data_IF_626955086827
#
_entry.id   IF_626955086827
#
_cell.length_a   1.000
_cell.length_b   1.000
_cell.length_c   1.000
_cell.angle_alpha   90.00
_cell.angle_beta   90.00
_cell.angle_gamma   90.00
#
_symmetry.space_group_name_H-M   'P 1'
#
loop_
_entity.id
_entity.type
_entity.pdbx_description
1 polymer ?
#
# COMPACT_ATOMS: atom_id res chain seq x y z
N UNK A 1 4.74 38.79 9.42
CA UNK A 1 4.59 39.02 11.04
C UNK A 1 3.28 39.70 11.72
N UNK A 2 2.73 39.46 12.70
CA UNK A 2 2.09 40.54 13.02
C UNK A 2 2.23 41.57 14.53
N UNK A 3 2.10 42.63 14.10
CA UNK A 3 2.32 43.75 14.88
C UNK A 3 2.99 43.58 16.22
N UNK A 4 2.66 42.82 16.95
CA UNK A 4 3.09 42.42 18.77
C UNK A 4 4.48 41.25 18.87
N UNK A 5 5.17 40.79 17.93
CA UNK A 5 6.67 40.57 18.15
C UNK A 5 6.64 38.79 18.15
N UNK A 6 5.41 38.25 18.15
CA UNK A 6 5.07 37.18 18.05
C UNK A 6 5.32 36.50 16.65
N UNK A 7 6.25 35.66 16.04
CA UNK A 7 6.45 34.61 15.33
C UNK A 7 5.71 33.38 15.16
N UNK A 8 5.07 32.49 14.13
CA UNK A 8 4.58 31.30 14.20
C UNK A 8 6.44 30.73 14.44
N UNK A 9 6.56 29.81 15.20
CA UNK A 9 7.38 28.32 15.08
C UNK A 9 6.45 27.11 15.63
N UNK A 10 6.69 26.14 14.16
CA UNK A 10 6.16 25.25 14.57
C UNK A 10 7.07 24.48 15.41
N UNK A 11 6.18 23.71 16.35
CA UNK A 11 6.71 23.03 17.36
C UNK A 11 7.97 22.26 17.24
N UNK A 12 9.43 22.23 17.34
CA UNK A 12 10.53 20.93 16.87
C UNK A 12 10.23 19.71 18.04
N UNK A 13 9.52 19.16 17.36
CA UNK A 13 9.34 17.39 17.91
C UNK A 13 10.55 16.89 18.22
N UNK A 14 10.61 16.12 20.14
CA UNK A 14 11.41 15.94 20.84
C UNK A 14 11.98 14.49 19.87
N UNK A 15 11.11 14.13 19.13
CA UNK A 15 11.96 12.43 18.15
C UNK A 15 13.09 13.17 17.30
N UNK A 16 14.45 12.57 17.94
CA UNK A 16 15.06 12.89 16.92
C UNK A 16 15.44 12.23 15.94
N UNK A 17 15.12 10.86 15.92
CA UNK A 17 15.16 10.04 14.52
C UNK A 17 14.11 9.21 14.59
N UNK A 18 13.23 8.98 14.10
CA UNK A 18 12.38 7.84 13.36
C UNK A 18 13.05 6.83 12.99
N UNK A 19 13.23 5.04 13.11
CA UNK A 19 14.31 4.87 12.71
C UNK A 19 13.36 3.77 11.88
N UNK A 20 13.23 3.57 10.57
CA UNK A 20 12.40 2.13 10.43
C UNK A 20 12.76 0.71 10.53
N UNK A 21 12.54 -0.20 10.83
CA UNK A 21 12.86 -1.29 10.94
C UNK A 21 13.75 -2.21 9.91
N UNK A 22 14.56 -2.05 10.15
CA UNK A 22 15.59 -2.62 8.58
C UNK A 22 15.10 -3.73 7.82
N UNK A 23 14.20 -4.46 8.26
CA UNK A 23 13.46 -5.18 7.08
C UNK A 23 12.85 -4.41 6.19
N UNK A 24 11.81 -3.60 6.76
CA UNK A 24 11.38 -2.53 5.71
C UNK A 24 12.21 -1.95 5.29
N UNK A 25 13.05 -1.37 5.37
CA UNK A 25 13.95 -0.55 4.86
C UNK A 25 14.95 -1.16 3.63
N UNK A 26 15.28 -2.35 4.08
CA UNK A 26 15.65 -3.49 2.98
C UNK A 26 15.02 -3.82 1.57
N UNK A 27 13.50 -4.05 2.35
CA UNK A 27 12.69 -4.01 0.95
C UNK A 27 12.53 -2.99 0.42
N UNK A 28 12.18 -1.86 0.65
CA UNK A 28 11.68 -0.23 0.23
C UNK A 28 13.21 0.00 -0.74
N UNK A 29 14.40 -0.79 -0.19
CA UNK A 29 16.00 -0.47 -1.09
C UNK A 29 15.51 -1.28 -2.29
N UNK A 30 15.38 -2.55 -1.98
CA UNK A 30 15.01 -3.94 -3.02
C UNK A 30 13.77 -3.29 -4.23
N UNK A 31 12.78 -2.54 -3.54
CA UNK A 31 11.87 -2.28 -4.41
C UNK A 31 12.47 -1.08 -5.39
N UNK A 32 13.04 -0.08 -4.57
CA UNK A 32 13.70 1.61 -5.44
C UNK A 32 14.84 1.01 -6.50
N UNK A 33 15.34 0.13 -5.96
CA UNK A 33 15.90 -0.72 -7.08
C UNK A 33 15.61 -1.52 -8.70
N UNK A 34 14.39 -2.56 -8.06
CA UNK A 34 13.46 -2.87 -9.15
C UNK A 34 12.77 -1.89 -9.74
N UNK A 35 12.07 -1.13 -9.50
CA UNK A 35 11.38 -0.35 -10.17
C UNK A 35 12.24 0.44 -11.21
N UNK A 36 13.28 0.69 -10.69
CA UNK A 36 14.36 1.42 -11.86
C UNK A 36 14.61 1.24 -12.75
N UNK A 37 15.33 -0.20 -12.52
CA UNK A 37 15.26 -1.04 -13.17
C UNK A 37 14.07 -1.61 -14.52
N UNK A 38 13.12 -1.50 -14.29
CA UNK A 38 11.87 -1.92 -15.05
C UNK A 38 11.29 -0.44 -15.99
N UNK A 39 11.53 0.68 -15.18
CA UNK A 39 11.92 1.87 -15.91
C UNK A 39 12.76 1.89 -16.55
N UNK A 40 14.04 1.41 -16.87
CA UNK A 40 15.22 2.02 -17.42
C UNK A 40 14.81 1.13 -18.79
N UNK A 41 14.17 -0.53 -18.44
CA UNK A 41 13.61 -1.28 -19.63
C UNK A 41 12.81 -0.64 -20.66
N UNK A 42 12.35 0.69 -20.03
CA UNK A 42 11.04 1.33 -20.68
C UNK A 42 9.48 0.53 -20.50
N UNK A 43 9.86 -0.14 -19.52
CA UNK A 43 8.26 -1.06 -18.56
C UNK A 43 7.09 0.33 -18.41
N UNK A 44 6.15 0.10 -18.94
CA UNK A 44 4.88 0.92 -18.61
C UNK A 44 5.08 0.67 -17.19
N UNK A 45 5.16 1.28 -15.84
CA UNK A 45 4.27 1.25 -14.67
C UNK A 45 3.20 1.45 -14.18
N UNK A 46 2.31 1.06 -13.66
CA UNK A 46 0.98 0.63 -13.70
C UNK A 46 0.58 0.83 -12.21
N UNK A 47 0.01 1.88 -11.62
CA UNK A 47 -0.19 1.46 -9.97
C UNK A 47 -1.16 1.10 -9.70
N UNK A 48 -2.39 0.60 -8.53
CA UNK A 48 -3.34 0.25 -8.79
C UNK A 48 -3.60 0.26 -6.60
N UNK A 49 -5.12 0.63 -6.63
CA UNK A 49 -4.91 1.06 -5.08
C UNK A 49 -6.48 1.15 -5.02
N UNK A 50 -7.10 0.46 -3.68
CA UNK A 50 -8.72 0.77 -3.30
C UNK A 50 -8.46 2.22 -2.84
N UNK A 51 -9.70 3.01 -2.96
CA UNK A 51 -10.35 4.02 -1.66
C UNK A 51 -11.55 3.84 -1.28
N UNK A 52 -11.98 4.85 -0.49
CA UNK A 52 -13.46 4.94 -0.23
C UNK A 52 -13.90 6.44 -0.32
N UNK A 53 -15.12 6.72 -0.79
CA UNK A 53 -15.94 7.82 -0.60
C UNK A 53 -17.06 8.35 0.20
N UNK A 54 -17.46 8.50 1.49
CA UNK A 54 -18.40 8.48 1.65
C UNK A 54 -19.83 9.23 1.08
N UNK A 55 -20.75 8.75 1.07
CA UNK A 55 -22.00 9.88 0.39
C UNK A 55 -22.17 11.18 1.22
N UNK A 56 -21.67 11.68 2.30
CA UNK A 56 -21.90 12.65 3.26
C UNK A 56 -20.51 13.63 2.54
N UNK A 57 -19.79 13.13 2.35
CA UNK A 57 -18.54 13.73 1.65
C UNK A 57 -18.38 14.84 0.92
N UNK A 58 -18.10 15.95 1.41
CA UNK A 58 -18.48 17.80 1.41
C UNK A 58 -17.09 17.85 1.78
N UNK A 59 -17.12 19.32 0.84
CA UNK A 59 -15.95 20.34 1.43
C UNK A 59 -16.38 20.73 3.04
N UNK A 60 -15.12 20.88 3.69
CA UNK A 60 -15.21 21.55 5.51
C UNK A 60 -15.49 22.39 5.59
N UNK A 61 -15.23 23.45 4.33
CA UNK A 61 -15.07 25.02 4.56
C UNK A 61 -15.67 25.74 3.01
N UNK A 62 -16.55 26.39 3.24
CA UNK A 62 -17.56 27.22 1.71
C UNK A 62 -17.27 28.55 2.07
N UNK A 63 -17.12 29.56 1.09
CA UNK A 63 -17.59 31.40 1.40
C UNK A 63 -19.18 31.22 1.42
N UNK A 64 -19.43 32.04 2.09
CA UNK A 64 -21.00 32.12 2.13
C UNK A 64 -21.25 33.66 2.26
N UNK A 65 -22.56 33.95 1.16
CA UNK A 65 -22.82 35.59 1.58
C UNK A 65 -24.78 35.50 1.86
N UNK A 66 -24.96 36.43 1.67
CA UNK A 66 -26.15 36.60 2.43
C UNK A 66 -27.38 35.54 2.08
N UNK A 67 -27.13 35.09 0.39
CA UNK A 67 -28.43 34.82 -0.52
C UNK A 67 -27.74 32.97 -0.33
N UNK A 68 -27.15 32.54 -0.30
CA UNK A 68 -26.31 31.27 -0.28
C UNK A 68 -26.09 30.24 1.27
N UNK A 69 -27.02 29.51 1.23
CA UNK A 69 -27.09 28.38 2.68
C UNK A 69 -26.19 28.04 2.62
N UNK A 70 -25.48 27.94 4.03
CA UNK A 70 -24.52 27.04 4.66
C UNK A 70 -23.77 25.42 4.40
N UNK A 71 -23.03 25.19 3.92
CA UNK A 71 -22.88 23.71 4.15
C UNK A 71 -22.95 23.07 5.50
N UNK A 72 -24.01 22.61 5.34
CA UNK A 72 -24.39 21.46 6.60
C UNK A 72 -23.55 20.37 6.52
N UNK A 73 -23.28 20.34 7.93
CA UNK A 73 -22.20 18.94 8.21
C UNK A 73 -23.56 17.63 8.94
N UNK A 74 -23.76 16.55 8.10
CA UNK A 74 -24.77 15.84 8.37
C UNK A 74 -24.22 15.28 9.30
N UNK A 75 -24.31 15.13 10.78
CA UNK A 75 -24.07 13.86 11.67
C UNK A 75 -23.64 12.46 11.42
N UNK A 76 -23.69 11.65 10.24
CA UNK A 76 -23.84 10.86 10.11
C UNK A 76 -23.04 10.63 8.29
N UNK A 77 -21.97 9.68 8.41
CA UNK A 77 -21.04 9.85 6.76
C UNK A 77 -21.54 9.13 5.71
N UNK A 78 -22.84 8.65 6.17
CA UNK A 78 -23.89 7.91 4.96
C UNK A 78 -22.92 6.80 4.63
N UNK A 79 -23.88 6.09 3.45
CA UNK A 79 -23.31 4.88 2.98
C UNK A 79 -21.91 4.71 2.31
N UNK A 80 -20.86 3.53 2.23
CA UNK A 80 -19.45 3.94 1.58
C UNK A 80 -19.81 3.19 0.37
N UNK A 81 -19.11 4.25 -0.86
CA UNK A 81 -18.61 3.74 -1.93
C UNK A 81 -16.99 3.61 -2.09
N UNK A 82 -17.02 2.22 -2.31
CA UNK A 82 -15.69 1.56 -2.48
C UNK A 82 -15.48 1.97 -4.20
N UNK A 83 -14.35 2.10 -3.87
CA UNK A 83 -13.38 3.03 -5.87
C UNK A 83 -12.18 2.01 -5.98
N UNK A 84 -12.08 1.38 -7.05
CA UNK A 84 -10.67 0.68 -7.44
C UNK A 84 -10.31 0.87 -8.88
N UNK A 85 -9.42 1.35 -9.18
CA UNK A 85 -8.96 1.58 -10.46
C UNK A 85 -7.30 1.10 -10.34
N UNK A 86 -6.84 1.86 -11.14
CA UNK A 86 -5.48 1.80 -11.75
C UNK A 86 -5.10 2.51 -12.97
N UNK A 87 -3.69 3.23 -12.68
CA UNK A 87 -3.04 3.76 -13.69
C UNK A 87 -1.50 4.37 -14.23
N UNK A 88 -1.10 5.05 -14.97
CA UNK A 88 -0.17 4.81 -15.10
C UNK A 88 0.40 6.97 -15.25
N UNK A 89 1.34 7.27 -15.89
CA UNK A 89 1.87 8.51 -16.10
C UNK A 89 0.87 8.54 -17.67
N UNK A 90 0.48 7.82 -18.19
CA UNK A 90 -0.63 8.39 -19.43
C UNK A 90 -2.14 8.56 -18.93
N UNK A 91 -1.99 8.31 -17.62
CA UNK A 91 -3.66 8.33 -17.00
C UNK A 91 -4.33 7.21 -16.83
N UNK A 92 -5.31 7.28 -15.95
CA UNK A 92 -6.12 5.72 -16.25
C UNK A 92 -6.01 4.78 -17.10
N UNK A 93 -6.44 3.52 -16.69
CA UNK A 93 -6.12 2.65 -17.63
C UNK A 93 -8.07 2.54 -17.88
N UNK A 94 -8.29 2.75 -19.36
CA UNK A 94 -9.49 2.97 -19.61
C UNK A 94 -10.41 1.65 -19.47
N UNK A 95 -12.08 1.78 -18.57
CA UNK A 95 -12.33 0.39 -18.30
C UNK A 95 -12.44 -0.55 -17.44
N UNK A 96 -11.03 0.31 -16.26
CA UNK A 96 -10.24 -0.30 -15.18
C UNK A 96 -11.02 0.22 -13.85
N UNK A 97 -11.90 1.35 -14.36
CA UNK A 97 -12.42 1.57 -12.88
C UNK A 97 -13.51 0.79 -12.39
N UNK A 98 -13.80 0.28 -11.49
CA UNK A 98 -14.83 0.05 -10.43
C UNK A 98 -15.33 0.65 -9.58
N UNK A 99 -16.82 1.34 -9.19
CA UNK A 99 -17.27 1.92 -7.95
C UNK A 99 -18.71 0.61 -7.53
N UNK A 100 -18.26 0.46 -6.39
CA UNK A 100 -19.39 0.24 -5.78
C UNK A 100 -20.02 0.79 -4.76
N UNK A 101 -21.05 -0.22 -3.69
CA UNK A 101 -21.24 0.13 -2.53
C UNK A 101 -21.78 -0.45 -1.71
N UNK A 102 -21.20 -1.01 -0.22
CA UNK A 102 -21.35 -2.11 0.19
C UNK A 102 -23.15 -2.11 0.77
N UNK A 103 -23.36 -3.25 0.49
CA UNK A 103 -25.12 -3.53 0.84
C UNK A 103 -25.93 -3.30 -0.43
N UNK A 104 -25.26 -3.05 -1.47
CA UNK A 104 -26.28 -3.01 -2.69
C UNK A 104 -26.58 -4.02 -3.48
N UNK A 105 -27.83 -4.20 -4.14
CA UNK A 105 -28.33 -5.61 -4.70
C UNK A 105 -28.03 -5.94 -6.05
N UNK A 106 -26.97 -4.81 -6.43
CA UNK A 106 -26.37 -5.35 -7.71
C UNK A 106 -25.69 -6.60 -7.78
N UNK A 107 -25.84 -7.03 -9.04
CA UNK A 107 -25.48 -8.78 -8.13
C UNK A 107 -23.89 -9.36 -8.50
N UNK A 108 -23.24 -8.07 -8.66
CA UNK A 108 -22.06 -8.59 -8.92
C UNK A 108 -20.58 -7.95 -8.01
N UNK A 109 -20.49 -7.10 -7.06
CA UNK A 109 -19.96 -7.09 -5.84
C UNK A 109 -20.94 -6.69 -4.44
N UNK A 110 -21.34 -7.55 -3.34
CA UNK A 110 -22.15 -7.29 -2.32
C UNK A 110 -21.80 -6.96 -1.49
N UNK A 111 -20.37 -7.14 -1.12
CA UNK A 111 -19.49 -6.77 -0.16
C UNK A 111 -18.46 -5.89 -0.13
N UNK A 112 -17.98 -5.30 1.05
CA UNK A 112 -16.30 -4.96 0.81
C UNK A 112 -15.21 -5.66 -0.26
N UNK A 113 -14.46 -4.83 0.03
CA UNK A 113 -13.22 -5.86 -0.59
C UNK A 113 -12.88 -6.50 -0.27
N UNK A 114 -12.23 -7.97 -0.85
CA UNK A 114 -11.77 -8.98 -0.41
C UNK A 114 -11.14 -9.78 -1.64
N UNK A 115 -10.16 -11.01 -1.65
CA UNK A 115 -9.83 -11.18 -2.48
C UNK A 115 -10.04 -12.14 -3.76
N UNK A 116 -11.58 -12.55 -3.70
CA UNK A 116 -12.32 -13.19 -4.73
C UNK A 116 -12.47 -11.43 -5.86
N UNK A 117 -13.16 -10.58 -5.25
CA UNK A 117 -13.75 -9.44 -5.83
C UNK A 117 -12.38 -8.87 -6.17
N UNK A 118 -11.51 -8.54 -5.69
CA UNK A 118 -10.00 -8.41 -6.07
C UNK A 118 -9.86 -8.81 -7.11
N UNK A 119 -9.59 -10.42 -7.20
CA UNK A 119 -9.23 -10.93 -8.77
C UNK A 119 -10.28 -11.32 -9.56
N UNK A 120 -11.55 -11.16 -9.49
CA UNK A 120 -12.51 -10.91 -10.62
C UNK A 120 -12.48 -9.39 -11.04
N UNK A 121 -11.93 -8.33 -10.35
CA UNK A 121 -11.55 -6.96 -11.12
C UNK A 121 -10.32 -7.27 -11.71
N UNK A 122 -9.51 -7.39 -11.40
CA UNK A 122 -7.85 -7.74 -11.60
C UNK A 122 -8.48 -8.85 -12.97
N UNK A 123 -9.03 -9.70 -13.27
CA UNK A 123 -9.10 -10.77 -14.57
C UNK A 123 -10.48 -9.91 -15.71
N UNK A 124 -11.63 -9.23 -15.14
CA UNK A 124 -12.53 -8.27 -15.94
C UNK A 124 -12.36 -7.41 -16.01
N UNK A 125 -11.71 -6.61 -15.58
CA UNK A 125 -11.16 -4.91 -15.73
C UNK A 125 -9.75 -4.74 -15.66
N UNK A 126 -9.06 -5.10 -15.04
CA UNK A 126 -7.80 -5.03 -15.16
C UNK A 126 -6.89 -5.45 -16.76
N UNK A 127 -6.38 -6.26 -16.48
CA UNK A 127 -5.53 -7.00 -17.70
C UNK A 127 -6.36 -7.06 -18.86
N UNK A 128 -7.53 -7.25 -18.57
CA UNK A 128 -8.26 -7.08 -20.62
C UNK A 128 -8.10 -5.40 -21.15
N UNK A 129 -8.04 -4.56 -20.63
CA UNK A 129 -7.76 -3.45 -20.62
C UNK A 129 -6.22 -2.64 -20.69
N UNK A 130 -5.25 -3.52 -20.19
CA UNK A 130 -3.44 -3.25 -20.62
C UNK A 130 -3.53 -3.15 -21.62
N UNK A 131 -2.78 -2.15 -22.42
CA UNK A 131 -2.53 -2.28 -23.89
C UNK A 131 -1.36 -2.64 -24.32
N UNK A 132 -0.08 -2.87 -23.53
CA UNK A 132 1.13 -3.54 -23.07
C UNK A 132 1.64 -3.97 -22.04
N UNK A 133 2.76 -5.51 -22.05
CA UNK A 133 3.13 -5.60 -21.35
C UNK A 133 3.78 -4.62 -19.82
N UNK A 134 3.37 -4.57 -18.47
CA UNK A 134 3.36 -3.57 -17.40
C UNK A 134 3.58 -4.06 -16.37
N UNK A 135 4.68 -3.29 -15.37
CA UNK A 135 4.75 -3.57 -14.11
C UNK A 135 3.69 -3.25 -13.13
N UNK A 136 2.95 -3.98 -12.53
CA UNK A 136 1.64 -3.98 -12.03
C UNK A 136 2.39 -3.52 -10.32
N UNK A 137 2.20 -2.38 -10.06
CA UNK A 137 2.39 -1.66 -8.36
C UNK A 137 0.82 -1.87 -7.81
N UNK A 138 1.36 -2.77 -6.60
CA UNK A 138 0.05 -2.64 -5.49
C UNK A 138 0.44 -2.68 -3.89
N UNK A 139 -0.03 -1.98 -2.80
CA UNK A 139 0.23 -2.58 -1.70
C UNK A 139 0.30 -4.13 -1.40
N UNK A 140 0.43 -4.22 -0.06
CA UNK A 140 0.69 -5.62 0.31
C UNK A 140 -0.21 -6.63 1.31
N UNK A 141 -1.71 -5.63 1.06
CA UNK A 141 -2.79 -6.15 1.82
C UNK A 141 -2.85 -7.57 1.77
N UNK A 142 -3.56 -7.87 2.58
CA UNK A 142 -3.33 -9.50 3.03
C UNK A 142 -4.47 -10.29 1.89
N UNK A 143 -5.68 -9.35 1.07
CA UNK A 143 -6.44 -10.20 0.03
C UNK A 143 -5.81 -9.84 -1.50
N UNK A 144 -4.87 -9.15 -1.55
CA UNK A 144 -4.00 -9.12 -2.51
C UNK A 144 -3.09 -9.98 -2.77
N UNK A 145 -2.48 -10.09 -1.75
CA UNK A 145 -1.38 -11.61 -1.86
C UNK A 145 -1.90 -12.73 -1.19
N UNK A 146 -3.12 -12.78 -1.83
CA UNK A 146 -3.32 -14.47 -1.52
C UNK A 146 -2.52 -15.79 -2.19
N UNK A 147 -1.63 -16.54 -0.64
CA UNK A 147 -1.00 -17.25 -1.16
C UNK A 147 -1.67 -18.53 -1.63
N UNK A 148 -1.21 -19.25 -3.08
CA UNK A 148 -1.96 -20.59 -3.54
C UNK A 148 -1.30 -21.46 -2.94
N UNK A 149 0.34 -21.63 -2.44
CA UNK A 149 0.91 -22.99 -2.07
C UNK A 149 1.16 -23.11 -0.51
N UNK A 150 0.50 -22.26 0.27
CA UNK A 150 0.60 -22.23 1.51
C UNK A 150 0.84 -23.83 2.11
N UNK A 151 1.50 -23.78 2.73
CA UNK A 151 2.00 -24.81 3.49
C UNK A 151 1.40 -25.01 4.58
N UNK A 152 0.86 -26.42 5.08
CA UNK A 152 0.27 -26.48 6.26
C UNK A 152 1.00 -25.70 7.57
N UNK A 153 0.14 -25.91 9.15
CA UNK A 153 1.12 -24.95 9.73
C UNK A 153 0.50 -26.22 11.16
N UNK A 154 1.18 -25.46 12.36
CA UNK A 154 0.84 -26.66 13.16
C UNK A 154 -0.17 -26.94 14.01
N UNK A 155 -0.61 -25.95 13.45
CA UNK A 155 -2.53 -26.01 13.99
C UNK A 155 -3.31 -27.12 12.72
N UNK A 156 -2.98 -27.28 11.83
CA UNK A 156 -3.47 -28.24 10.73
C UNK A 156 -3.19 -29.77 11.60
N UNK A 157 -4.32 -30.56 11.28
CA UNK A 157 -4.42 -31.67 11.36
C UNK A 157 -3.42 -32.68 11.00
N UNK A 158 -2.85 -33.73 11.68
CA UNK A 158 -1.65 -34.74 11.14
C UNK A 158 -2.08 -35.01 9.41
N UNK A 159 -3.28 -35.39 9.11
CA UNK A 159 -4.01 -35.62 7.90
C UNK A 159 -3.86 -34.56 7.02
N UNK A 160 -4.16 -33.37 7.54
CA UNK A 160 -4.22 -32.39 6.47
C UNK A 160 -2.50 -32.38 6.11
N UNK A 161 -1.54 -32.36 6.99
CA UNK A 161 0.10 -31.79 6.93
C UNK A 161 0.33 -33.55 6.06
N UNK A 162 -0.15 -34.55 6.16
CA UNK A 162 0.08 -35.88 5.32
C UNK A 162 -0.65 -35.40 3.80
N UNK A 163 -1.66 -35.16 3.70
CA UNK A 163 -2.19 -34.92 2.41
C UNK A 163 -1.18 -33.96 1.42
N UNK A 164 -0.97 -32.58 2.42
CA UNK A 164 -0.05 -31.61 1.84
C UNK A 164 1.76 -32.54 1.04
N UNK A 165 1.99 -33.11 1.69
CA UNK A 165 3.09 -34.17 1.94
C UNK A 165 2.75 -34.73 0.58
N UNK A 166 1.86 -35.75 0.11
CA UNK A 166 1.87 -36.37 -0.61
C UNK A 166 1.54 -35.21 -1.93
N UNK A 167 0.82 -34.36 -2.03
CA UNK A 167 0.62 -33.58 -2.95
C UNK A 167 1.79 -32.88 -3.42
N UNK A 168 2.58 -32.72 -2.92
CA UNK A 168 4.22 -32.30 -3.19
C UNK A 168 5.03 -33.48 -3.78
N UNK A 169 4.57 -34.54 -3.60
CA UNK A 169 5.60 -36.10 -3.37
C UNK A 169 6.65 -36.10 -2.66
N UNK A 170 6.84 -35.67 -1.37
CA UNK A 170 7.32 -35.51 -0.21
C UNK A 170 6.86 -36.74 0.48
N UNK A 171 8.38 -37.90 0.44
CA UNK A 171 7.87 -39.37 1.51
C UNK A 171 8.33 -38.89 2.88
N UNK A 172 6.88 -39.93 3.40
CA UNK A 172 7.19 -39.54 4.98
C UNK A 172 6.64 -41.37 5.30
N UNK A 173 7.28 -41.35 7.04
CA UNK A 173 7.04 -42.60 7.14
C UNK A 173 5.30 -42.65 8.29
N UNK A 174 4.70 -43.86 7.98
CA UNK A 174 3.06 -43.73 9.02
C UNK A 174 3.48 -43.39 10.73
N UNK A 175 5.06 -43.86 10.93
CA UNK A 175 4.62 -44.11 12.08
C UNK A 175 5.42 -42.28 12.43
N UNK A 176 5.77 -41.63 11.74
CA UNK A 176 6.17 -39.98 11.76
C UNK A 176 5.03 -39.35 12.69
N UNK A 177 5.41 -38.95 14.05
CA UNK A 177 4.73 -38.06 14.72
C UNK A 177 4.54 -36.40 13.86
N UNK A 178 3.32 -35.53 14.61
CA UNK A 178 2.69 -34.55 13.42
C UNK A 178 4.46 -33.57 13.71
N UNK A 179 5.16 -33.53 14.57
CA UNK A 179 6.27 -32.75 15.15
C UNK A 179 7.27 -33.07 13.97
N UNK A 180 7.63 -34.37 13.44
CA UNK A 180 8.45 -34.82 12.35
C UNK A 180 8.12 -34.22 11.24
N UNK A 181 6.72 -34.48 10.47
CA UNK A 181 6.13 -34.22 9.55
C UNK A 181 6.01 -32.57 9.15
N UNK A 182 6.21 -31.91 10.45
CA UNK A 182 6.05 -30.24 9.86
C UNK A 182 7.89 -29.93 10.18
N UNK A 183 8.88 -30.37 10.40
CA UNK A 183 10.27 -30.77 10.14
C UNK A 183 10.14 -30.91 8.67
N UNK A 184 9.96 -31.76 7.55
CA UNK A 184 9.96 -31.72 6.53
C UNK A 184 8.68 -31.13 5.76
N UNK A 185 7.83 -30.33 5.97
CA UNK A 185 7.34 -29.28 5.40
C UNK A 185 8.15 -28.56 5.09
N UNK A 186 8.64 -27.85 6.31
CA UNK A 186 9.86 -26.61 7.02
C UNK A 186 10.86 -26.59 5.82
N UNK A 187 11.29 -27.94 5.66
CA UNK A 187 12.43 -28.34 5.00
C UNK A 187 12.31 -27.97 3.59
N UNK A 188 11.12 -28.98 3.07
CA UNK A 188 10.90 -29.23 1.56
C UNK A 188 9.31 -27.66 1.30
N UNK A 189 9.17 -27.00 1.93
CA UNK A 189 8.49 -25.90 1.57
C UNK A 189 8.92 -24.44 0.30
N UNK A 190 8.47 -24.43 -0.58
CA UNK A 190 8.33 -23.44 -1.84
C UNK A 190 8.08 -22.28 -1.36
N UNK A 191 9.31 -21.29 -1.91
CA UNK A 191 8.56 -19.58 -1.58
C UNK A 191 7.25 -19.24 -2.03
N UNK A 192 6.44 -18.57 -1.61
CA UNK A 192 5.12 -18.40 -1.72
C UNK A 192 5.26 -17.65 -3.25
N UNK A 193 3.98 -18.54 -3.94
CA UNK A 193 3.44 -18.04 -5.06
C UNK A 193 1.87 -17.67 -4.52
N UNK A 194 1.47 -16.45 -5.24
CA UNK A 194 0.63 -16.09 -4.96
C UNK A 194 -0.14 -15.35 -6.26
N UNK A 195 -1.41 -15.56 -6.55
CA UNK A 195 -2.65 -15.75 -7.10
C UNK A 195 -2.61 -14.63 -8.22
N UNK A 196 -2.46 -13.26 -7.80
CA UNK A 196 -2.66 -12.21 -8.33
C UNK A 196 -1.37 -12.15 -9.28
N UNK A 197 0.07 -12.65 -8.74
CA UNK A 197 1.36 -12.67 -9.27
C UNK A 197 1.62 -13.81 -10.50
N UNK A 198 0.57 -14.74 -10.49
CA UNK A 198 0.67 -15.80 -11.25
C UNK A 198 -0.54 -15.08 -12.76
N UNK A 199 -1.57 -14.76 -12.23
CA UNK A 199 -2.32 -14.52 -13.32
C UNK A 199 -1.57 -13.22 -14.39
N UNK A 200 -1.13 -12.04 -13.40
CA UNK A 200 -0.72 -10.94 -14.25
C UNK A 200 0.75 -12.04 -15.09
N UNK A 201 1.85 -12.72 -14.77
CA UNK A 201 2.22 -13.52 -15.62
C UNK A 201 2.05 -14.14 -16.65
N UNK A 202 1.21 -14.86 -16.26
CA UNK A 202 0.62 -15.59 -17.58
C UNK A 202 0.23 -14.58 -18.81
N UNK A 203 -0.33 -13.48 -18.69
CA UNK A 203 -0.96 -12.32 -19.53
C UNK A 203 0.50 -11.58 -19.67
N UNK A 204 1.26 -11.62 -19.63
CA UNK A 204 2.78 -11.27 -19.87
C UNK A 204 2.84 -9.59 -18.82
N UNK A 205 2.59 -9.59 -17.84
CA UNK A 205 2.36 -9.11 -16.69
C UNK A 205 3.43 -8.96 -15.62
N UNK A 206 4.34 -7.63 -14.69
CA UNK A 206 4.83 -8.64 -14.06
C UNK A 206 4.54 -7.88 -12.56
N UNK A 207 4.73 -7.94 -11.50
CA UNK A 207 3.87 -7.81 -10.23
C UNK A 207 5.43 -7.03 -9.21
N UNK A 208 4.82 -6.20 -8.53
CA UNK A 208 6.20 -5.51 -7.62
C UNK A 208 5.34 -4.48 -6.48
N UNK A 209 4.96 -5.47 -5.65
CA UNK A 209 5.15 -4.83 -4.30
C UNK A 209 5.25 -3.36 -3.43
N UNK A 210 4.27 -3.01 -3.24
CA UNK A 210 4.92 -2.17 -2.30
C UNK A 210 5.25 -2.17 -0.75
N UNK A 211 6.81 -1.48 -0.48
CA UNK A 211 7.20 -1.96 0.62
C UNK A 211 6.30 -1.58 1.92
N UNK A 212 5.71 -2.15 3.20
CA UNK A 212 4.71 -1.68 3.87
C UNK A 212 5.25 -0.51 4.31
N UNK A 213 3.72 0.56 4.70
CA UNK A 213 4.10 1.53 5.08
C UNK A 213 4.73 2.96 4.48
N UNK A 214 4.94 2.43 2.92
CA UNK A 214 5.43 3.70 2.15
C UNK A 214 4.08 3.78 0.75
N UNK A 215 2.90 4.39 1.35
CA UNK A 215 2.05 4.76 0.27
C UNK A 215 2.76 6.09 -0.58
N UNK A 216 3.19 6.72 0.21
CA UNK A 216 4.45 7.96 -0.31
C UNK A 216 4.87 7.36 -1.81
N UNK A 217 5.28 6.43 -1.84
CA UNK A 217 6.04 5.57 -3.55
C UNK A 217 4.87 5.36 -4.76
N UNK A 218 3.61 5.90 -4.44
CA UNK A 218 2.50 5.53 -5.11
C UNK A 218 1.69 6.65 -5.58
N UNK A 219 1.79 6.91 -6.25
CA UNK A 219 1.13 7.88 -6.74
C UNK A 219 -0.21 8.38 -7.16
N UNK A 220 -1.49 6.63 -7.29
CA UNK A 220 -2.70 7.14 -6.96
C UNK A 220 -3.16 7.67 -6.16
N UNK A 221 -2.43 7.57 -4.88
CA UNK A 221 -2.86 8.35 -3.41
C UNK A 221 -2.88 9.66 -3.83
N UNK A 222 -2.56 10.23 -4.67
CA UNK A 222 -2.12 11.84 -4.97
C UNK A 222 -3.62 12.07 -6.21
N UNK A 223 -3.77 11.01 -6.95
CA UNK A 223 -4.53 11.08 -7.63
C UNK A 223 -6.31 11.02 -7.00
N UNK A 224 -6.15 9.76 -5.85
CA UNK A 224 -7.11 9.89 -4.60
C UNK A 224 -7.80 11.07 -4.17
N UNK A 225 -6.51 11.68 -3.73
CA UNK A 225 -6.82 12.71 -3.19
C UNK A 225 -7.23 13.73 -3.99
N UNK A 226 -6.98 14.21 -5.14
CA UNK A 226 -7.45 15.13 -6.25
C UNK A 226 -8.93 14.13 -6.48
N UNK A 227 -9.32 13.00 -6.90
CA UNK A 227 -10.91 13.32 -7.14
C UNK A 227 -11.68 12.94 -6.23
N UNK A 228 -11.31 12.74 -4.40
CA UNK A 228 -12.08 13.30 -3.68
C UNK A 228 -12.48 14.77 -3.41
N UNK A 229 -11.41 16.05 -3.42
CA UNK A 229 -11.45 17.00 -3.69
C UNK A 229 -12.74 17.67 -4.70
N UNK A 230 -12.69 16.89 -5.87
CA UNK A 230 -13.61 17.39 -7.12
C UNK A 230 -14.91 16.88 -6.76
N UNK A 231 -15.26 15.61 -6.28
CA UNK A 231 -16.50 15.27 -5.31
C UNK A 231 -16.72 16.27 -4.30
N UNK A 232 -16.04 16.24 -3.42
CA UNK A 232 -16.21 16.68 -2.27
C UNK A 232 -16.97 18.44 -2.71
N UNK A 233 -16.52 19.25 -4.03
CA UNK A 233 -16.84 20.57 -4.38
C UNK A 233 -18.12 20.20 -4.94
N UNK A 234 -18.96 19.21 -5.42
CA UNK A 234 -19.76 19.12 -6.27
C UNK A 234 -21.07 18.17 -5.77
N UNK A 235 -20.71 17.64 -4.66
CA UNK A 235 -21.94 16.71 -3.78
C UNK A 235 -22.24 17.95 -2.79
N UNK A 236 -23.21 18.65 -3.70
CA UNK A 236 -23.78 19.94 -2.97
C UNK A 236 -25.21 20.07 -3.28
N UNK A 237 -26.22 19.29 -2.82
CA UNK A 237 -27.48 18.79 -2.70
C UNK A 237 -27.65 17.53 -3.89
N UNK A 238 -26.93 16.57 -3.89
CA UNK A 238 -27.31 15.54 -5.39
C UNK A 238 -27.55 14.57 -3.96
N UNK A 239 -28.79 13.74 -4.32
CA UNK A 239 -29.46 12.87 -4.25
C UNK A 239 -28.30 11.71 -3.90
N UNK A 240 -28.20 10.88 -3.07
CA UNK A 240 -27.16 9.54 -2.63
C UNK A 240 -27.60 8.57 -3.80
N UNK A 241 -28.56 8.60 -4.35
CA UNK A 241 -28.63 7.76 -5.56
C UNK A 241 -27.95 7.88 -6.92
N UNK A 242 -27.21 9.21 -6.60
CA UNK A 242 -26.43 9.36 -8.12
C UNK A 242 -24.89 9.94 -7.58
N UNK A 243 -24.35 9.32 -5.94
CA UNK A 243 -23.36 9.32 -6.05
C UNK A 243 -22.37 8.69 -6.99
N UNK A 244 -22.77 7.33 -7.46
CA UNK A 244 -21.89 6.29 -7.84
C UNK A 244 -21.52 7.18 -9.51
N UNK A 245 -22.58 7.91 -10.06
CA UNK A 245 -22.52 8.95 -11.26
C UNK A 245 -21.41 9.65 -10.77
N UNK A 246 -21.34 10.67 -9.56
CA UNK A 246 -20.78 11.56 -9.61
C UNK A 246 -19.42 11.33 -9.56
N UNK A 247 -19.28 10.08 -9.12
CA UNK A 247 -17.93 9.36 -8.41
C UNK A 247 -17.38 9.30 -9.99
N UNK A 248 -18.06 8.57 -10.64
CA UNK A 248 -17.26 8.20 -12.16
C UNK A 248 -16.68 9.26 -12.93
N UNK A 249 -18.00 10.43 -13.05
CA UNK A 249 -17.85 11.98 -13.62
C UNK A 249 -16.51 12.60 -12.70
N UNK A 250 -16.26 12.68 -11.99
CA UNK A 250 -15.25 13.12 -11.02
C UNK A 250 -13.64 12.39 -11.63
N UNK A 251 -13.69 11.36 -11.78
CA UNK A 251 -12.61 10.30 -11.94
C UNK A 251 -12.22 10.59 -13.45
N UNK A 252 -13.57 10.47 -14.60
CA UNK A 252 -13.34 10.55 -15.71
C UNK A 252 -12.48 12.54 -16.16
N UNK A 253 -12.42 13.29 -14.99
CA UNK A 253 -12.06 14.10 -15.23
C UNK A 253 -10.17 14.42 -14.99
N UNK A 254 -9.92 13.31 -14.33
CA UNK A 254 -8.43 13.36 -14.37
C UNK A 254 -7.33 12.97 -15.31
N UNK A 255 -6.86 14.26 -15.59
CA UNK A 255 -6.27 13.99 -17.01
C UNK A 255 -4.91 13.29 -16.94
N UNK A 256 -4.50 13.05 -18.32
CA UNK A 256 -2.57 12.29 -17.97
C UNK A 256 -2.01 13.39 -17.23
N UNK A 257 -2.07 14.35 -17.29
CA UNK A 257 -1.19 15.86 -17.19
C UNK A 257 -1.32 15.80 -15.62
N UNK A 258 -2.33 15.32 -15.06
CA UNK A 258 -2.46 14.74 -13.59
C UNK A 258 -1.39 13.74 -12.59
N UNK A 259 -1.94 12.50 -13.91
CA UNK A 259 -1.29 11.60 -13.47
C UNK A 259 0.57 11.75 -14.05
N UNK A 260 1.06 12.50 -15.01
CA UNK A 260 2.46 12.82 -14.72
C UNK A 260 2.89 13.70 -13.67
N UNK A 261 2.12 14.67 -13.28
CA UNK A 261 2.57 15.58 -12.13
C UNK A 261 2.89 14.66 -11.08
N UNK A 262 1.97 13.42 -10.71
CA UNK A 262 2.24 12.56 -9.70
C UNK A 262 3.14 11.59 -9.59
N UNK A 263 3.32 10.84 -10.37
CA UNK A 263 4.52 10.42 -11.09
C UNK A 263 5.72 10.90 -11.11
N UNK A 264 5.81 11.62 -11.59
CA UNK A 264 6.94 12.71 -11.23
C UNK A 264 7.44 12.90 -9.77
N UNK A 265 6.22 13.17 -9.24
CA UNK A 265 6.71 13.55 -7.27
C UNK A 265 6.78 12.76 -7.12
N UNK A 266 6.75 11.53 -6.85
CA UNK A 266 6.99 10.16 -6.55
C UNK A 266 8.32 9.47 -6.71
N UNK A 267 8.90 9.38 -8.17
CA UNK A 267 10.32 10.09 -8.92
C UNK A 267 11.62 10.71 -7.90
N UNK A 268 10.65 11.49 -6.85
CA UNK A 268 11.06 12.93 -6.42
C UNK A 268 11.55 12.01 -5.00
N UNK A 269 10.77 11.89 -4.58
CA UNK A 269 11.15 11.28 -3.39
C UNK A 269 11.14 9.85 -3.71
N UNK A 270 11.59 9.25 -4.29
CA UNK A 270 12.35 7.52 -4.73
C UNK A 270 13.83 7.99 -4.57
N UNK A 271 13.84 9.20 -4.89
CA UNK A 271 15.30 9.98 -5.16
C UNK A 271 16.02 10.35 -3.90
N UNK A 272 14.69 11.01 -3.33
CA UNK A 272 15.13 11.76 -1.51
C UNK A 272 15.47 10.67 -1.12
N UNK A 273 14.94 9.50 -1.05
CA UNK A 273 15.06 8.07 -0.23
C UNK A 273 16.37 7.52 -0.34
N UNK A 274 16.81 7.19 -1.69
CA UNK A 274 18.41 6.90 -2.38
C UNK A 274 19.46 7.98 -1.66
N UNK A 275 18.92 8.71 -1.57
CA UNK A 275 20.00 9.67 -1.32
C UNK A 275 20.46 9.55 0.39
N UNK A 276 19.07 9.74 1.07
CA UNK A 276 18.84 9.77 3.18
C UNK A 276 19.44 8.39 3.45
N UNK A 277 19.28 7.48 2.74
CA UNK A 277 19.63 6.47 2.77
C UNK A 277 21.06 6.17 2.87
N UNK A 278 21.54 6.32 1.80
CA UNK A 278 22.92 6.53 1.59
C UNK A 278 23.96 7.53 2.71
N UNK A 279 23.60 8.26 2.92
CA UNK A 279 23.77 9.29 4.31
C UNK A 279 23.80 8.59 5.59
N UNK A 280 22.72 7.83 5.57
CA UNK A 280 22.30 6.85 6.62
C UNK A 280 22.97 6.05 7.09
N UNK A 281 23.55 5.04 5.71
CA UNK A 281 24.85 4.16 5.85
C UNK A 281 26.14 4.41 6.19
N UNK A 282 26.58 5.77 5.74
CA UNK A 282 27.88 6.65 5.98
C UNK A 282 27.48 7.21 7.27
N UNK A 283 26.81 7.28 8.20
CA UNK A 283 26.80 8.34 9.43
C UNK A 283 26.26 7.07 10.52
N UNK A 284 25.39 6.12 10.29
CA UNK A 284 25.56 4.64 10.78
C UNK A 284 27.13 3.91 11.02
N UNK A 285 27.80 3.84 9.61
CA UNK A 285 28.92 3.58 10.09
C UNK A 285 30.03 3.98 10.89
N UNK A 286 29.91 5.90 11.08
CA UNK A 286 30.81 6.63 11.57
C UNK A 286 30.18 6.58 13.05
N UNK A 287 29.02 6.55 13.39
CA UNK A 287 28.52 6.23 14.77
C UNK A 287 29.04 4.88 15.58
N UNK A 288 29.12 3.52 14.30
CA UNK A 288 29.63 2.58 14.91
C UNK A 288 31.14 2.84 15.51
N UNK A 289 31.37 3.39 14.12
CA UNK A 289 33.42 3.50 14.17
C UNK A 289 33.55 4.38 15.72
N UNK A 290 32.92 5.82 15.40
CA UNK A 290 32.91 6.17 17.07
C UNK A 290 33.08 5.39 18.33
N UNK A 291 31.89 4.12 18.16
CA UNK A 291 31.79 3.58 19.57
C UNK A 291 32.53 2.55 19.50
N UNK A 292 32.96 2.63 18.85
CA UNK A 292 34.48 1.31 18.95
C UNK A 292 35.79 1.96 18.97
N UNK A 293 36.00 3.09 18.71
CA UNK A 293 37.51 3.62 18.93
C UNK A 293 37.96 3.92 20.71
N UNK A 294 36.93 3.74 21.47
CA UNK A 294 37.16 3.80 22.73
C UNK A 294 37.16 2.78 23.42
N UNK A 295 37.08 1.57 23.63
CA UNK A 295 37.02 0.77 24.21
C UNK A 295 38.03 -0.62 23.61
N UNK A 296 39.14 -0.36 24.00
CA UNK A 296 40.61 -1.50 23.69
C UNK A 296 40.34 -2.59 25.19
N UNK A 297 40.07 -3.89 24.57
CA UNK A 297 39.90 -5.10 25.19
C UNK A 297 39.28 -5.91 25.98
N UNK A 298 38.23 -6.78 25.80
CA UNK A 298 38.12 -8.20 26.63
C UNK A 298 36.95 -8.05 27.46
N UNK A 299 36.05 -8.46 27.26
CA UNK A 299 35.58 -9.70 27.60
C UNK A 299 33.96 -10.09 27.40
N UNK A 300 33.87 -11.40 26.92
CA UNK A 300 32.00 -12.22 26.83
C UNK A 300 31.32 -11.67 27.89
N UNK A 301 30.37 -11.17 28.16
CA UNK A 301 29.08 -11.37 28.98
C UNK A 301 28.11 -10.96 27.98
N UNK A 302 27.22 -11.68 28.10
CA UNK A 302 25.66 -11.47 27.20
C UNK A 302 24.82 -10.42 28.44
N UNK A 303 24.95 -9.06 28.42
CA UNK A 303 24.10 -8.05 28.77
C UNK A 303 24.50 -6.26 28.25
N UNK A 304 23.89 -5.78 26.87
CA UNK A 304 23.75 -4.62 27.05
C UNK A 304 22.56 -4.33 25.91
N UNK A 305 21.59 -4.59 26.47
CA UNK A 305 20.29 -3.89 25.65
C UNK A 305 20.31 -2.43 26.19
N UNK A 306 21.06 -1.60 27.01
CA UNK A 306 20.64 -0.54 27.75
C UNK A 306 21.38 0.99 27.01
N UNK A 307 21.93 0.86 26.04
CA UNK A 307 22.23 2.39 25.39
C UNK A 307 21.99 2.88 24.20
N UNK A 308 20.71 2.47 24.24
CA UNK A 308 19.36 3.04 23.35
C UNK A 308 18.61 3.99 24.12
N UNK A 309 18.76 4.95 25.16
CA UNK A 309 17.53 5.30 25.26
C UNK A 309 17.22 7.03 24.72
N UNK A 310 16.61 6.64 24.04
CA UNK A 310 15.73 7.32 22.70
C UNK A 310 15.73 7.21 21.46
N UNK A 311 15.66 6.02 21.06
CA UNK A 311 15.39 5.48 20.10
C UNK A 311 13.99 4.78 19.44
N UNK A 312 12.77 5.36 19.25
CA UNK A 312 11.82 4.56 18.98
C UNK A 312 11.38 4.19 17.49
N UNK A 313 10.97 2.83 17.35
CA UNK A 313 10.65 2.10 17.00
C UNK A 313 9.41 2.70 16.11
N UNK A 314 9.03 2.69 14.56
CA UNK A 314 7.62 2.92 13.94
C UNK A 314 6.78 1.70 15.11
N UNK A 315 6.34 2.33 15.77
CA UNK A 315 5.03 1.38 16.52
C UNK A 315 3.73 1.61 15.58
N UNK A 316 3.09 1.16 15.22
CA UNK A 316 1.84 0.69 14.64
C UNK A 316 0.64 1.61 15.18
N UNK A 317 0.31 2.81 14.44
CA UNK A 317 -1.04 3.10 14.74
C UNK A 317 -1.27 4.96 13.49
N UNK A 318 -1.32 4.33 12.63
CA UNK A 318 -2.04 5.63 12.02
C UNK A 318 -3.37 5.58 11.15
N UNK A 319 -3.96 5.96 12.36
CA UNK A 319 -5.46 6.19 12.66
C UNK A 319 -5.62 7.11 11.31
N UNK A 320 -6.22 7.03 9.80
CA UNK A 320 -6.28 7.97 8.97
C UNK A 320 -7.45 8.28 9.14
N UNK A 321 -7.81 9.36 9.95
CA UNK A 321 -8.88 10.36 10.28
C UNK A 321 -8.44 11.57 10.39
N UNK A 322 -8.48 12.90 9.47
CA UNK A 322 -8.19 14.02 9.35
C UNK A 322 -6.87 13.64 8.13
N UNK A 323 -6.85 15.04 6.90
CA UNK A 323 -7.43 15.91 6.81
C UNK A 323 -8.14 15.90 5.60
#
# INVERSE_FOLDING_TARGET
>A
MLKNGFSFKSNENERSMLIEKYQISAWRHKYLREINIKRNEGKQIVYLDETYVHQNYKVKKSWQGPSTTGVTTKISSGKRHIVVHAGSEEGFVPGALLVFSSKSKSADYHDDMNSSNFMKWVREKLIPNLSKPSVIVMDNASYHIKQINKPPIMSNTKADIRKWLVNNGIHFEEYQTKAELMCLVNDKKTLPVYEAEEILKEHNHELLLLPPYHCDLNPIEMVWSQAKRKIASRNIGIPGKEMENLIIECFNLITPSDWKKYTDHVLNVENDYKLKDGIVENELEKFIISVGADSSEESDSDDSLSLLSGVEYLETDFDYESD
#
